data_IF_607118912850
#
_entry.id   IF_607118912850
#
_cell.length_a   1.000
_cell.length_b   1.000
_cell.length_c   1.000
_cell.angle_alpha   90.00
_cell.angle_beta   90.00
_cell.angle_gamma   90.00
#
_symmetry.space_group_name_H-M   'P 1'
#
loop_
_entity.id
_entity.type
_entity.pdbx_description
1 polymer ?
#
# COMPACT_ATOMS: atom_id res chain seq x y z
N UNK A 1 -85.51 -15.23 -70.94
CA UNK A 1 -84.38 -14.97 -71.52
C UNK A 1 -84.35 -13.29 -70.48
N UNK A 2 -84.96 -12.42 -70.40
CA UNK A 2 -84.20 -11.06 -69.70
C UNK A 2 -84.33 -11.55 -67.80
N UNK A 3 -85.49 -12.45 -67.41
CA UNK A 3 -85.38 -12.95 -66.10
C UNK A 3 -84.47 -13.95 -65.88
N UNK A 4 -83.85 -14.72 -66.47
CA UNK A 4 -82.81 -15.89 -66.29
C UNK A 4 -81.47 -15.09 -66.16
N UNK A 5 -81.50 -13.84 -67.06
CA UNK A 5 -80.02 -13.04 -67.07
C UNK A 5 -80.11 -12.75 -65.84
N UNK A 6 -81.37 -12.04 -65.19
CA UNK A 6 -81.33 -11.14 -64.01
C UNK A 6 -81.29 -11.82 -62.85
N UNK A 7 -81.41 -13.29 -62.79
CA UNK A 7 -81.41 -14.20 -61.38
C UNK A 7 -79.94 -14.75 -61.63
N UNK A 8 -79.21 -14.88 -62.69
CA UNK A 8 -77.82 -15.45 -62.97
C UNK A 8 -76.69 -14.29 -62.63
N UNK A 9 -77.21 -13.10 -62.86
CA UNK A 9 -76.20 -11.69 -62.18
C UNK A 9 -76.61 -11.86 -60.87
N UNK A 10 -77.78 -11.73 -60.14
CA UNK A 10 -78.29 -11.90 -58.76
C UNK A 10 -77.73 -13.26 -58.04
N UNK A 11 -77.08 -14.24 -58.32
CA UNK A 11 -76.36 -15.27 -58.26
C UNK A 11 -74.85 -15.44 -58.46
N UNK A 12 -74.57 -14.67 -59.67
CA UNK A 12 -72.74 -14.15 -59.53
C UNK A 12 -72.52 -13.04 -58.27
N UNK A 13 -73.39 -12.21 -57.91
CA UNK A 13 -73.23 -11.11 -56.99
C UNK A 13 -73.43 -11.72 -55.91
N UNK A 14 -73.82 -12.89 -55.06
CA UNK A 14 -74.09 -13.55 -54.03
C UNK A 14 -72.66 -14.29 -53.80
N UNK A 15 -72.21 -14.96 -54.82
CA UNK A 15 -70.89 -15.64 -54.94
C UNK A 15 -69.89 -15.10 -54.44
N UNK A 16 -69.74 -13.73 -55.22
CA UNK A 16 -68.58 -12.57 -54.58
C UNK A 16 -68.55 -12.51 -53.30
N UNK A 17 -69.82 -12.09 -53.01
CA UNK A 17 -70.14 -11.54 -51.87
C UNK A 17 -69.60 -12.41 -50.80
N UNK A 18 -69.72 -13.88 -51.01
CA UNK A 18 -69.50 -15.07 -50.31
C UNK A 18 -68.39 -15.50 -50.24
N UNK A 19 -67.40 -15.03 -51.65
CA UNK A 19 -65.65 -15.10 -51.44
C UNK A 19 -65.17 -13.91 -51.01
N UNK A 20 -65.52 -13.18 -51.34
CA UNK A 20 -65.35 -11.52 -50.39
C UNK A 20 -65.06 -12.37 -48.80
N UNK A 21 -66.27 -12.49 -48.58
CA UNK A 21 -66.81 -12.85 -46.52
C UNK A 21 -65.92 -14.42 -46.62
N UNK A 22 -65.34 -14.97 -47.20
CA UNK A 22 -64.37 -15.74 -47.06
C UNK A 22 -63.11 -15.76 -46.96
N UNK A 23 -62.62 -15.15 -47.88
CA UNK A 23 -60.95 -14.46 -47.90
C UNK A 23 -61.18 -13.61 -46.88
N UNK A 24 -61.85 -12.71 -46.41
CA UNK A 24 -61.92 -11.66 -44.84
C UNK A 24 -61.61 -12.50 -43.60
N UNK A 25 -62.32 -13.75 -43.98
CA UNK A 25 -62.11 -14.64 -42.84
C UNK A 25 -60.80 -15.48 -42.17
N UNK A 26 -60.20 -15.35 -43.94
CA UNK A 26 -59.41 -16.35 -43.41
C UNK A 26 -58.37 -15.37 -43.54
N UNK A 27 -58.23 -13.75 -43.87
CA UNK A 27 -57.29 -12.89 -43.57
C UNK A 27 -57.18 -12.75 -41.90
N UNK A 28 -58.17 -12.62 -41.39
CA UNK A 28 -59.01 -12.31 -40.01
C UNK A 28 -57.57 -13.17 -38.95
N UNK A 29 -58.61 -14.89 -39.48
CA UNK A 29 -57.87 -16.13 -39.32
C UNK A 29 -56.14 -15.68 -39.09
N UNK A 30 -55.59 -15.80 -40.36
CA UNK A 30 -54.27 -15.73 -40.34
C UNK A 30 -53.29 -14.50 -39.52
N UNK A 31 -54.37 -13.36 -39.24
CA UNK A 31 -53.74 -12.30 -38.70
C UNK A 31 -53.89 -12.55 -37.41
N UNK A 32 -55.03 -13.43 -36.75
CA UNK A 32 -54.89 -13.82 -35.29
C UNK A 32 -53.99 -14.69 -34.89
N UNK A 33 -53.39 -15.57 -35.79
CA UNK A 33 -52.50 -16.50 -35.85
C UNK A 33 -50.91 -15.88 -35.61
N UNK A 34 -50.86 -15.09 -36.85
CA UNK A 34 -50.03 -14.23 -36.39
C UNK A 34 -49.04 -13.02 -35.26
N UNK A 35 -50.36 -12.74 -34.86
CA UNK A 35 -50.11 -11.56 -33.53
C UNK A 35 -49.62 -12.83 -32.47
N UNK A 36 -50.72 -14.06 -32.54
CA UNK A 36 -50.04 -14.89 -31.21
C UNK A 36 -48.78 -15.62 -31.43
N UNK A 37 -48.15 -15.47 -32.58
CA UNK A 37 -47.14 -15.73 -32.81
C UNK A 37 -45.77 -14.98 -32.54
N UNK A 38 -46.08 -13.69 -33.08
CA UNK A 38 -45.48 -12.65 -32.22
C UNK A 38 -45.50 -12.46 -30.91
N UNK A 39 -46.91 -12.49 -29.81
CA UNK A 39 -46.67 -12.41 -28.74
C UNK A 39 -45.98 -13.78 -28.11
N UNK A 40 -45.61 -14.80 -28.73
CA UNK A 40 -45.23 -15.73 -27.98
C UNK A 40 -43.86 -15.93 -27.92
N UNK A 41 -43.14 -15.71 -29.69
CA UNK A 41 -41.74 -14.97 -29.87
C UNK A 41 -41.10 -14.41 -28.44
N UNK A 42 -42.36 -12.66 -28.46
CA UNK A 42 -41.82 -11.45 -27.60
C UNK A 42 -41.46 -12.45 -25.68
N UNK A 43 -42.54 -13.02 -25.79
CA UNK A 43 -42.59 -13.84 -24.42
C UNK A 43 -41.23 -14.40 -24.04
N UNK A 44 -41.16 -15.34 -25.32
CA UNK A 44 -39.66 -16.24 -25.55
C UNK A 44 -38.25 -15.08 -24.94
N UNK A 45 -38.21 -14.33 -26.25
CA UNK A 45 -37.16 -13.66 -26.45
C UNK A 45 -36.89 -12.62 -24.80
N UNK A 46 -37.91 -12.22 -24.07
CA UNK A 46 -38.09 -11.71 -22.75
C UNK A 46 -37.42 -12.79 -21.57
N UNK A 47 -37.55 -14.32 -21.99
CA UNK A 47 -37.64 -15.22 -20.89
C UNK A 47 -35.78 -15.48 -20.91
N UNK A 48 -35.54 -15.23 -22.36
CA UNK A 48 -33.85 -15.52 -22.53
C UNK A 48 -33.47 -13.95 -21.81
N UNK A 49 -33.37 -13.07 -22.10
CA UNK A 49 -33.02 -11.91 -21.56
C UNK A 49 -33.13 -12.00 -19.75
N UNK A 50 -34.07 -12.22 -19.73
CA UNK A 50 -34.16 -12.12 -18.04
C UNK A 50 -32.94 -13.67 -17.62
N UNK A 51 -32.87 -14.62 -18.29
CA UNK A 51 -32.30 -15.96 -17.64
C UNK A 51 -30.95 -15.20 -18.32
N UNK A 52 -30.15 -14.53 -19.04
CA UNK A 52 -29.28 -13.87 -19.20
C UNK A 52 -28.71 -12.82 -18.54
N UNK A 53 -29.61 -11.76 -17.96
CA UNK A 53 -29.16 -11.07 -16.76
C UNK A 53 -29.51 -11.87 -15.36
N UNK A 54 -29.51 -13.04 -15.42
CA UNK A 54 -29.25 -13.66 -13.86
C UNK A 54 -28.02 -14.29 -14.11
N UNK A 55 -27.61 -14.75 -15.28
CA UNK A 55 -26.43 -15.49 -15.15
C UNK A 55 -25.01 -14.34 -15.32
N UNK A 56 -25.65 -13.34 -15.47
CA UNK A 56 -24.33 -11.84 -15.48
C UNK A 56 -24.40 -11.31 -14.12
N UNK A 57 -25.41 -11.72 -13.55
CA UNK A 57 -25.22 -10.96 -12.24
C UNK A 57 -24.65 -12.36 -11.51
N UNK A 58 -25.11 -13.77 -11.20
CA UNK A 58 -24.03 -14.47 -10.66
C UNK A 58 -22.85 -14.06 -11.01
N UNK A 59 -22.00 -14.11 -12.49
CA UNK A 59 -20.53 -13.73 -13.39
C UNK A 59 -20.15 -12.66 -12.30
N UNK A 60 -20.87 -11.83 -12.20
CA UNK A 60 -20.44 -10.48 -11.71
C UNK A 60 -20.19 -10.80 -10.49
N UNK A 61 -21.16 -11.60 -9.45
CA UNK A 61 -20.85 -11.77 -7.99
C UNK A 61 -19.64 -12.36 -7.94
N UNK A 62 -19.58 -13.58 -8.55
CA UNK A 62 -18.34 -14.32 -8.55
C UNK A 62 -16.97 -13.65 -8.64
N UNK A 63 -17.34 -12.75 -9.97
CA UNK A 63 -16.11 -12.05 -10.02
C UNK A 63 -15.77 -10.89 -9.38
N UNK A 64 -16.50 -10.42 -8.46
CA UNK A 64 -16.46 -9.21 -7.21
C UNK A 64 -15.86 -10.03 -6.23
N UNK A 65 -16.37 -11.45 -5.68
CA UNK A 65 -15.67 -12.17 -4.35
C UNK A 65 -14.53 -12.41 -5.05
N UNK A 66 -14.10 -12.71 -6.02
CA UNK A 66 -12.90 -13.06 -6.25
C UNK A 66 -11.71 -11.98 -6.22
N UNK A 67 -12.15 -10.86 -6.87
CA UNK A 67 -11.53 -9.35 -6.65
C UNK A 67 -11.34 -9.42 -5.01
N UNK A 68 -12.20 -8.96 -4.04
CA UNK A 68 -11.35 -8.81 -3.02
C UNK A 68 -11.12 -10.23 -2.23
N UNK A 69 -11.35 -10.88 -2.48
CA UNK A 69 -9.71 -12.39 -1.64
C UNK A 69 -8.78 -11.67 -2.43
N UNK A 70 -8.13 -11.61 -3.32
CA UNK A 70 -6.92 -11.01 -4.32
C UNK A 70 -6.31 -9.66 -3.03
N UNK A 71 -7.37 -8.77 -3.30
CA UNK A 71 -7.03 -7.72 -2.85
C UNK A 71 -6.82 -7.82 -1.03
N UNK A 72 -7.57 -8.85 -0.17
CA UNK A 72 -7.17 -9.18 1.09
C UNK A 72 -6.04 -10.20 1.62
N UNK A 73 -5.88 -10.93 0.59
CA UNK A 73 -4.87 -11.27 1.05
C UNK A 73 -3.20 -10.48 0.36
N UNK A 74 -3.22 -9.73 -0.84
CA UNK A 74 -2.49 -8.58 -1.01
C UNK A 74 -1.86 -7.78 0.22
N UNK A 75 -3.17 -7.70 0.96
CA UNK A 75 -3.04 -6.93 1.92
C UNK A 75 -2.27 -7.52 3.53
N UNK A 76 -3.08 -8.83 3.65
CA UNK A 76 -2.49 -9.17 4.06
C UNK A 76 -0.85 -9.98 4.08
N UNK A 77 -0.51 -9.61 2.90
CA UNK A 77 0.95 -10.09 2.92
C UNK A 77 1.50 -8.52 2.86
N UNK A 78 1.34 -7.62 2.33
CA UNK A 78 2.34 -6.50 2.79
C UNK A 78 2.00 -5.88 4.00
N UNK A 79 1.09 -6.22 5.17
CA UNK A 79 1.11 -6.39 6.61
C UNK A 79 2.50 -7.00 6.77
N UNK A 80 2.11 -8.46 6.63
CA UNK A 80 3.37 -9.48 7.09
C UNK A 80 4.70 -8.71 6.60
N UNK A 81 5.29 -8.15 5.23
CA UNK A 81 5.94 -7.58 5.21
C UNK A 81 6.60 -6.19 5.79
N UNK A 82 5.50 -5.70 6.08
CA UNK A 82 5.89 -4.41 6.79
C UNK A 82 6.14 -4.70 8.02
N UNK A 83 5.95 -5.64 8.92
CA UNK A 83 6.12 -6.53 10.13
C UNK A 83 7.70 -6.45 10.00
N UNK A 84 8.06 -7.96 8.91
CA UNK A 84 9.28 -8.21 8.95
C UNK A 84 10.20 -6.90 8.87
N UNK A 85 9.92 -5.90 8.07
CA UNK A 85 11.16 -4.58 7.65
C UNK A 85 11.04 -4.08 9.06
N UNK A 86 10.25 -3.79 9.28
CA UNK A 86 10.42 -2.93 10.86
C UNK A 86 11.34 -3.96 12.17
N UNK A 87 10.85 -5.54 11.99
CA UNK A 87 12.05 -5.95 13.19
C UNK A 87 13.22 -6.18 12.25
N UNK A 88 13.30 -6.22 10.70
CA UNK A 88 15.10 -6.05 10.54
C UNK A 88 15.46 -4.78 10.92
N UNK A 89 14.93 -4.12 10.51
CA UNK A 89 15.82 -2.11 11.10
C UNK A 89 16.13 -2.30 12.37
N UNK A 90 14.72 -2.58 13.43
CA UNK A 90 15.03 -2.56 14.74
C UNK A 90 16.18 -3.48 14.88
N UNK A 91 17.08 -4.91 14.74
CA UNK A 91 18.26 -5.03 14.66
C UNK A 91 19.43 -5.03 14.42
N UNK A 92 18.88 -4.44 13.14
CA UNK A 92 20.27 -3.50 12.18
C UNK A 92 20.72 -2.58 13.20
N UNK A 93 19.71 -1.37 13.62
CA UNK A 93 19.76 -0.46 14.55
C UNK A 93 20.61 -1.07 16.66
N UNK A 94 20.42 -2.13 16.41
CA UNK A 94 20.57 -2.58 17.88
C UNK A 94 22.13 -3.14 17.33
N UNK A 95 22.43 -3.55 16.19
CA UNK A 95 23.69 -4.49 16.10
C UNK A 95 24.78 -3.09 16.16
N UNK A 96 24.28 -2.11 15.40
CA UNK A 96 24.91 -1.11 14.77
C UNK A 96 25.48 -0.22 16.64
N UNK A 97 23.78 0.25 17.08
CA UNK A 97 24.41 0.18 19.02
C UNK A 97 25.84 -0.58 19.44
N UNK A 98 25.43 -1.68 19.41
CA UNK A 98 26.50 -2.69 19.65
C UNK A 98 27.68 -2.31 19.04
N UNK A 99 27.61 -1.89 17.90
CA UNK A 99 29.01 -1.91 17.53
C UNK A 99 29.54 -0.67 17.66
N UNK A 100 28.86 0.24 17.38
CA UNK A 100 29.54 1.85 18.33
C UNK A 100 30.05 1.30 19.44
N UNK A 101 29.29 0.76 20.63
CA UNK A 101 29.80 0.51 22.17
C UNK A 101 31.28 -0.21 21.78
N UNK A 102 31.59 -0.83 20.89
CA UNK A 102 32.61 -1.56 21.12
C UNK A 102 33.42 -1.15 21.07
N UNK A 103 33.63 -0.41 19.33
CA UNK A 103 34.44 0.66 19.58
C UNK A 103 34.53 1.65 20.04
N UNK A 104 33.92 1.76 21.10
CA UNK A 104 34.21 3.33 22.32
C UNK A 104 35.46 2.55 23.22
N UNK A 105 34.58 1.09 23.50
CA UNK A 105 35.15 0.26 24.36
C UNK A 105 36.55 -0.04 24.06
N UNK A 106 36.98 -0.18 22.78
CA UNK A 106 38.23 -0.58 22.07
C UNK A 106 39.51 0.94 22.06
N UNK A 107 38.34 2.26 21.88
CA UNK A 107 39.67 3.24 21.75
C UNK A 107 39.62 3.37 23.53
N UNK A 108 39.08 3.14 24.58
CA UNK A 108 39.07 3.63 25.84
C UNK A 108 39.83 2.76 26.15
N UNK A 109 40.25 1.69 25.70
CA UNK A 109 41.18 0.29 26.39
C UNK A 109 42.54 0.92 25.61
N UNK A 110 42.24 1.49 24.40
CA UNK A 110 43.57 1.71 23.80
C UNK A 110 44.09 2.88 24.74
N UNK A 111 43.43 4.11 24.82
CA UNK A 111 43.37 5.25 25.56
C UNK A 111 44.30 5.23 26.95
N UNK A 112 43.66 4.17 27.87
CA UNK A 112 43.95 3.68 29.08
C UNK A 112 45.23 2.95 29.17
N UNK A 113 45.64 1.90 28.11
CA UNK A 113 46.82 1.29 27.87
C UNK A 113 47.90 2.47 27.48
N UNK A 114 47.74 3.21 26.46
CA UNK A 114 48.70 4.58 26.24
C UNK A 114 49.12 5.49 27.95
N UNK A 115 48.17 5.89 28.03
CA UNK A 115 48.18 6.48 29.64
C UNK A 115 48.94 5.82 31.28
N UNK A 116 48.82 4.59 30.93
CA UNK A 116 49.41 3.41 31.80
C UNK A 116 50.86 3.18 31.55
N UNK A 117 50.92 3.44 30.20
CA UNK A 117 52.31 3.39 29.92
C UNK A 117 53.27 3.88 29.79
N UNK A 118 52.62 5.64 29.85
CA UNK A 118 53.35 6.81 29.83
C UNK A 118 53.72 7.01 31.41
N UNK A 119 53.04 6.45 32.11
CA UNK A 119 53.12 6.61 34.04
C UNK A 119 54.37 5.87 33.69
N UNK A 120 54.50 5.00 33.64
CA UNK A 120 55.48 3.94 33.65
C UNK A 120 56.73 4.44 33.25
N UNK A 121 56.72 5.19 32.10
CA UNK A 121 57.97 5.58 31.34
C UNK A 121 58.23 7.01 32.68
N UNK A 122 57.13 7.62 32.93
CA UNK A 122 57.57 9.07 33.97
C UNK A 122 58.12 8.95 35.17
N UNK A 123 57.52 7.49 35.62
CA UNK A 123 57.59 7.06 36.88
C UNK A 123 59.40 6.16 36.79
N UNK A 124 60.06 5.60 35.70
CA UNK A 124 61.30 5.16 36.05
C UNK A 124 61.89 6.59 35.38
N UNK A 125 61.84 7.73 34.29
CA UNK A 125 62.81 8.46 34.23
C UNK A 125 62.97 9.67 35.59
N UNK A 126 62.05 9.43 36.56
CA UNK A 126 62.25 9.93 37.96
C UNK A 126 63.08 9.49 38.65
N UNK A 127 62.83 8.61 38.71
CA UNK A 127 63.68 6.93 39.48
C UNK A 127 65.32 7.04 38.93
N UNK A 128 65.65 7.96 37.76
CA UNK A 128 66.61 7.34 36.66
C UNK A 128 67.41 8.91 36.88
N UNK A 129 66.63 10.27 37.33
CA UNK A 129 67.14 11.41 37.30
C UNK A 129 66.99 12.12 35.89
N UNK A 130 65.79 11.45 34.61
CA UNK A 130 65.92 12.44 33.28
C UNK A 130 64.99 13.09 33.26
N UNK A 131 64.96 14.14 32.69
CA UNK A 131 64.03 15.51 32.18
C UNK A 131 62.67 15.21 32.01
N UNK A 132 61.91 15.15 32.88
CA UNK A 132 60.55 14.66 32.52
C UNK A 132 59.62 15.66 31.98
N UNK A 133 59.43 16.96 31.99
CA UNK A 133 59.03 17.46 30.92
C UNK A 133 58.75 17.96 29.56
N UNK A 134 59.78 16.94 29.05
CA UNK A 134 59.07 16.35 27.50
C UNK A 134 57.91 15.68 27.35
N UNK A 135 58.25 14.71 28.53
CA UNK A 135 57.22 13.43 28.49
C UNK A 135 55.74 13.76 29.49
N UNK A 136 55.82 14.70 29.83
CA UNK A 136 54.67 15.21 30.56
C UNK A 136 53.70 16.52 29.41
N UNK A 137 54.47 16.60 28.32
CA UNK A 137 54.45 17.83 27.11
C UNK A 137 53.83 16.93 26.35
N UNK A 138 53.88 15.89 26.02
CA UNK A 138 53.67 14.39 25.18
C UNK A 138 52.13 14.51 25.72
N UNK A 139 52.20 13.24 26.91
CA UNK A 139 50.96 13.45 27.61
C UNK A 139 49.85 14.34 27.08
N UNK A 140 50.59 16.03 27.44
CA UNK A 140 49.15 16.92 27.26
C UNK A 140 48.65 16.75 26.12
N UNK A 141 49.34 16.84 24.98
CA UNK A 141 49.29 16.65 23.82
C UNK A 141 48.53 15.82 23.24
N UNK A 142 48.69 14.45 23.76
CA UNK A 142 47.95 13.43 23.51
C UNK A 142 46.11 13.51 24.10
N UNK A 143 46.35 14.02 25.13
CA UNK A 143 45.03 14.54 26.08
C UNK A 143 44.11 15.20 25.30
N UNK A 144 44.50 16.20 24.85
CA UNK A 144 44.04 17.53 24.20
C UNK A 144 43.98 16.42 22.65
N UNK A 145 44.43 15.88 21.79
CA UNK A 145 44.11 15.49 20.26
C UNK A 145 42.61 14.74 20.32
N UNK A 146 42.82 13.65 21.60
CA UNK A 146 41.54 13.04 22.01
C UNK A 146 40.84 12.95 22.96
N UNK A 147 40.54 14.13 23.07
CA UNK A 147 39.54 14.31 23.63
C UNK A 147 39.46 13.69 25.34
N UNK A 148 40.66 13.63 25.75
CA UNK A 148 40.55 13.37 26.79
C UNK A 148 40.31 14.38 28.09
N UNK A 149 40.79 15.58 28.05
CA UNK A 149 40.94 16.72 28.86
C UNK A 149 39.43 16.59 29.38
N UNK A 150 39.53 17.17 30.88
CA UNK A 150 38.08 17.15 31.50
C UNK A 150 37.93 18.37 31.27
N UNK A 151 35.98 18.74 30.79
CA UNK A 151 35.76 19.60 29.85
C UNK A 151 35.79 20.85 31.23
N UNK A 152 36.56 21.79 31.08
CA UNK A 152 36.67 23.05 31.72
C UNK A 152 34.94 23.47 31.87
N UNK A 153 34.60 23.34 33.31
CA UNK A 153 33.18 23.75 33.81
C UNK A 153 33.60 25.12 33.73
N UNK A 154 32.63 25.95 32.80
CA UNK A 154 32.74 27.61 32.45
C UNK A 154 32.16 27.89 34.04
N UNK A 155 32.13 28.89 34.80
CA UNK A 155 32.24 29.83 35.82
C UNK A 155 30.94 30.48 35.80
N UNK A 156 30.05 30.17 36.57
CA UNK A 156 28.23 30.48 36.17
C UNK A 156 28.33 31.49 35.48
N UNK A 157 29.11 32.97 35.43
CA UNK A 157 28.78 34.01 34.76
C UNK A 157 28.98 33.83 32.93
N UNK A 158 29.59 32.90 32.77
CA UNK A 158 29.91 32.25 31.50
C UNK A 158 29.21 31.54 30.70
N UNK A 159 28.12 31.13 31.68
CA UNK A 159 27.33 30.08 31.18
C UNK A 159 26.38 31.05 30.29
N UNK A 160 25.76 30.74 29.37
CA UNK A 160 24.22 31.19 28.05
C UNK A 160 23.55 31.11 28.85
N UNK A 161 22.51 32.36 29.39
CA UNK A 161 21.33 31.84 29.95
C UNK A 161 20.28 31.69 29.17
N UNK A 162 21.07 31.61 27.73
CA UNK A 162 19.55 30.89 26.34
C UNK A 162 19.57 29.65 26.82
N UNK A 163 18.63 29.29 26.84
CA UNK A 163 18.19 27.57 26.71
C UNK A 163 18.80 27.30 25.37
N UNK A 164 19.84 26.74 25.03
CA UNK A 164 20.40 25.67 23.96
C UNK A 164 19.62 24.43 24.38
N UNK A 165 18.35 24.16 23.60
CA UNK A 165 17.86 23.30 23.89
C UNK A 165 18.47 21.92 23.42
N UNK A 166 19.21 20.96 24.21
CA UNK A 166 18.82 19.66 23.70
C UNK A 166 17.66 19.07 23.64
N UNK A 167 16.62 19.88 23.41
CA UNK A 167 14.94 19.57 23.21
C UNK A 167 15.27 20.48 21.93
N UNK A 168 14.93 19.23 20.51
CA UNK A 168 14.38 19.13 19.35
C UNK A 168 13.06 19.63 19.67
N UNK A 169 12.13 21.09 18.94
CA UNK A 169 10.96 21.25 19.33
C UNK A 169 10.40 20.28 18.89
N UNK A 170 9.04 19.92 19.86
CA UNK A 170 8.38 18.90 19.71
C UNK A 170 7.44 18.72 18.06
N UNK A 171 7.83 20.05 17.40
CA UNK A 171 6.76 19.15 15.86
C UNK A 171 8.19 18.93 14.96
N UNK A 172 9.61 18.62 15.42
CA UNK A 172 10.75 18.01 14.56
C UNK A 172 11.13 16.78 15.52
N UNK A 173 10.27 15.99 16.39
CA UNK A 173 10.22 15.18 17.10
C UNK A 173 9.70 13.97 16.00
N UNK A 174 8.77 14.48 15.13
CA UNK A 174 8.31 13.30 14.31
C UNK A 174 9.09 13.03 12.67
N UNK A 175 10.05 13.97 12.58
CA UNK A 175 10.86 13.57 11.57
C UNK A 175 12.15 13.39 12.14
N UNK A 176 12.59 13.47 13.19
CA UNK A 176 14.14 12.70 13.23
C UNK A 176 14.01 10.98 13.75
N UNK A 177 12.79 10.56 13.89
CA UNK A 177 12.67 9.22 14.05
C UNK A 177 12.66 8.45 12.63
N UNK A 178 12.72 8.88 11.76
CA UNK A 178 13.44 8.11 10.13
C UNK A 178 14.74 7.89 10.16
N UNK A 179 15.85 8.43 10.83
CA UNK A 179 16.70 7.47 10.94
C UNK A 179 17.56 7.24 11.89
N UNK A 180 17.41 6.65 12.29
CA UNK A 180 18.23 5.18 12.76
C UNK A 180 16.98 3.92 12.81
#
# INVERSE_FOLDING_TARGET
RESERLTREADYRRSLVEEKKQVQREYLASETLRKARERHLLKWDMMQRFKQEEVDREFECTKRTERRGVLLDNRNTYQKQMVEVLEMKKQEQEMDKLAVQRAAEAWSADDKAFLQYADEVIQDSRRMGRPIEPLLRIVKEYKKKNNLEPKVKLPPLLRSRVPIAQACHPKCADRCSETN
#
